data_IF_798850667950
#
_entry.id   IF_798850667950
#
_cell.length_a   1.000
_cell.length_b   1.000
_cell.length_c   1.000
_cell.angle_alpha   90.00
_cell.angle_beta   90.00
_cell.angle_gamma   90.00
#
_symmetry.space_group_name_H-M   'P 1'
#
loop_
_entity.id
_entity.type
_entity.pdbx_description
1 polymer ?
#
# COMPACT_ATOMS: atom_id res chain seq x y z
N UNK A 1 -29.13 33.54 34.50
CA UNK A 1 -28.77 33.24 32.76
C UNK A 1 -27.65 32.90 32.51
N UNK A 2 -26.53 33.26 32.79
CA UNK A 2 -25.26 33.35 32.09
C UNK A 2 -24.41 32.04 32.66
N UNK A 3 -24.75 31.16 33.99
CA UNK A 3 -24.63 29.93 34.21
C UNK A 3 -25.41 29.24 33.76
N UNK A 4 -26.46 28.97 33.05
CA UNK A 4 -27.28 28.04 31.80
C UNK A 4 -26.29 28.10 30.51
N UNK A 5 -25.92 29.60 30.65
CA UNK A 5 -25.48 28.99 28.56
C UNK A 5 -24.01 28.35 28.63
N UNK A 6 -22.99 28.78 29.91
CA UNK A 6 -21.40 27.77 29.90
C UNK A 6 -22.21 26.41 30.46
N UNK A 7 -22.90 25.83 30.84
CA UNK A 7 -23.05 24.63 31.06
C UNK A 7 -23.86 23.78 29.74
N UNK A 8 -24.77 24.76 28.96
CA UNK A 8 -24.70 24.41 27.40
C UNK A 8 -23.70 24.04 26.71
N UNK A 9 -22.74 24.87 26.63
CA UNK A 9 -21.95 25.14 25.65
C UNK A 9 -21.00 23.87 26.24
N UNK A 10 -20.45 23.78 27.82
CA UNK A 10 -19.40 22.53 27.89
C UNK A 10 -20.19 21.29 27.44
N UNK A 11 -21.77 21.34 27.65
CA UNK A 11 -22.47 19.64 27.51
C UNK A 11 -21.79 19.55 26.02
N UNK A 12 -22.14 20.83 25.11
CA UNK A 12 -22.30 20.36 23.74
C UNK A 12 -20.87 20.19 23.19
N UNK A 13 -19.85 20.91 24.25
CA UNK A 13 -18.30 20.63 23.82
C UNK A 13 -17.81 19.27 23.72
N UNK A 14 -18.08 18.60 24.91
CA UNK A 14 -17.84 17.54 25.14
C UNK A 14 -18.46 16.48 24.75
N UNK A 15 -20.18 16.64 23.90
CA UNK A 15 -20.52 15.53 22.67
C UNK A 15 -19.89 15.77 21.87
N UNK A 16 -19.23 17.15 21.74
CA UNK A 16 -18.78 17.25 20.38
C UNK A 16 -17.20 16.35 20.44
N UNK A 17 -16.31 16.29 21.45
CA UNK A 17 -15.64 15.54 21.56
C UNK A 17 -15.74 14.07 21.86
N UNK A 18 -16.44 13.89 22.56
CA UNK A 18 -17.19 12.05 22.31
C UNK A 18 -17.31 11.78 20.91
N UNK A 19 -18.17 12.56 20.28
CA UNK A 19 -18.30 11.76 18.73
C UNK A 19 -17.29 12.02 17.80
N UNK A 20 -16.47 12.97 18.06
CA UNK A 20 -14.41 12.97 17.39
C UNK A 20 -14.22 11.93 17.76
N UNK A 21 -13.86 11.91 18.53
CA UNK A 21 -13.11 10.39 19.58
C UNK A 21 -13.59 9.06 18.69
N UNK A 22 -14.95 9.11 18.87
CA UNK A 22 -15.40 7.65 18.15
C UNK A 22 -15.47 7.49 16.93
N UNK A 23 -15.38 8.89 16.41
CA UNK A 23 -15.08 8.82 14.62
C UNK A 23 -13.67 7.99 14.01
N UNK A 24 -12.52 9.37 14.54
CA UNK A 24 -11.20 8.58 14.95
C UNK A 24 -10.96 6.94 15.50
N UNK A 25 -11.53 6.73 16.12
CA UNK A 25 -11.16 5.18 16.53
C UNK A 25 -11.94 4.00 15.40
N UNK A 26 -12.73 4.68 14.57
CA UNK A 26 -13.77 3.85 13.54
C UNK A 26 -12.52 2.91 12.46
N UNK A 27 -13.04 2.07 12.33
CA UNK A 27 -12.52 1.35 11.27
C UNK A 27 -11.76 1.47 10.53
N UNK A 28 -12.81 2.29 9.47
CA UNK A 28 -12.65 3.04 8.14
C UNK A 28 -11.43 4.06 8.33
N UNK A 29 -11.78 4.98 9.29
CA UNK A 29 -10.86 6.15 9.61
C UNK A 29 -9.05 5.55 9.77
N UNK A 30 -9.27 4.74 10.73
CA UNK A 30 -7.75 4.27 11.43
C UNK A 30 -7.42 3.76 10.05
N UNK A 31 -7.94 2.52 9.00
CA UNK A 31 -7.45 2.04 7.79
C UNK A 31 -6.89 3.45 7.13
N UNK A 32 -7.55 4.25 6.33
CA UNK A 32 -7.67 5.32 5.40
C UNK A 32 -6.29 6.37 6.26
N UNK A 33 -6.57 6.54 7.45
CA UNK A 33 -5.38 7.39 8.13
C UNK A 33 -3.73 6.71 7.96
N UNK A 34 -3.75 5.36 8.44
CA UNK A 34 -2.53 4.92 8.26
C UNK A 34 -2.03 4.47 6.81
N UNK A 35 -2.92 3.71 5.90
CA UNK A 35 -2.76 3.99 4.53
C UNK A 35 -1.45 5.41 4.53
N UNK A 36 -2.36 6.28 4.54
CA UNK A 36 -1.88 7.60 3.63
C UNK A 36 -0.39 7.76 4.64
N UNK A 37 -0.40 7.58 6.30
CA UNK A 37 0.65 7.02 6.76
C UNK A 37 1.60 6.91 6.26
N UNK A 38 1.51 5.56 6.03
CA UNK A 38 1.94 4.37 5.44
C UNK A 38 2.91 4.77 4.01
N UNK A 39 2.13 5.05 3.13
CA UNK A 39 2.59 5.33 1.90
C UNK A 39 3.20 6.57 1.74
N UNK A 40 3.11 8.01 2.79
CA UNK A 40 3.96 8.97 2.83
C UNK A 40 5.15 8.51 3.26
N UNK A 41 5.62 7.51 4.47
CA UNK A 41 6.60 7.70 5.09
C UNK A 41 7.79 6.69 3.89
N UNK A 42 6.77 5.70 3.49
CA UNK A 42 7.73 4.74 2.54
C UNK A 42 8.49 5.52 1.15
N UNK A 43 7.41 6.19 0.45
CA UNK A 43 7.91 7.40 -0.38
C UNK A 43 8.62 8.17 -0.28
N UNK A 44 8.66 8.63 1.44
CA UNK A 44 9.80 9.78 1.30
C UNK A 44 11.09 8.91 1.66
N UNK A 45 11.79 7.63 1.46
CA UNK A 45 12.52 6.65 1.40
C UNK A 45 12.96 6.65 0.01
N UNK A 46 11.68 6.30 -0.70
CA UNK A 46 11.79 5.51 -2.28
C UNK A 46 12.06 6.11 -3.12
N UNK A 47 11.64 7.74 -3.22
CA UNK A 47 11.60 9.01 -4.08
C UNK A 47 13.26 9.52 -4.77
N UNK A 48 14.03 9.68 -3.08
CA UNK A 48 15.14 9.75 -3.43
C UNK A 48 15.72 8.53 -4.60
N UNK A 49 15.24 7.82 -4.90
CA UNK A 49 15.94 6.46 -5.31
C UNK A 49 15.23 5.97 -7.00
N UNK A 50 14.42 7.16 -7.42
CA UNK A 50 13.80 8.20 -8.37
C UNK A 50 12.28 6.96 -8.69
N UNK A 51 12.08 6.52 -7.54
CA UNK A 51 10.63 5.74 -7.77
C UNK A 51 9.77 7.07 -7.70
N UNK A 52 8.18 6.91 -8.79
CA UNK A 52 7.17 7.20 -8.05
C UNK A 52 6.18 6.29 -7.56
N UNK A 53 5.07 7.07 -7.40
CA UNK A 53 4.03 6.12 -7.21
C UNK A 53 2.92 4.72 -7.74
N UNK A 54 3.42 3.72 -7.38
CA UNK A 54 2.57 2.22 -7.86
C UNK A 54 3.98 1.42 -8.47
N UNK A 55 5.34 1.99 -8.59
CA UNK A 55 6.33 1.32 -9.56
C UNK A 55 6.99 0.34 -7.99
N UNK A 56 6.68 0.74 -6.66
CA UNK A 56 7.71 -0.07 -5.50
C UNK A 56 6.51 -1.09 -5.51
N UNK A 57 5.22 -1.26 -5.88
CA UNK A 57 4.57 -2.27 -5.96
C UNK A 57 4.79 -3.20 -6.73
N UNK A 58 4.89 -2.66 -7.90
CA UNK A 58 4.99 -3.54 -9.10
C UNK A 58 6.47 -4.47 -9.55
N UNK A 59 7.23 -3.55 -8.71
CA UNK A 59 8.45 -4.19 -8.56
C UNK A 59 9.06 -4.94 -7.43
N UNK A 60 8.03 -5.11 -6.37
CA UNK A 60 7.78 -5.90 -5.33
C UNK A 60 7.68 -7.36 -5.64
N UNK A 61 6.16 -6.88 -6.26
CA UNK A 61 5.65 -8.33 -7.00
C UNK A 61 6.55 -9.17 -7.61
N UNK A 62 7.17 -8.60 -9.04
CA UNK A 62 7.88 -8.99 -9.54
C UNK A 62 9.38 -9.67 -9.41
N UNK A 63 9.59 -9.57 -7.86
CA UNK A 63 11.30 -9.71 -7.39
C UNK A 63 10.53 -11.03 -6.97
N UNK A 64 8.94 -11.86 -6.50
CA UNK A 64 8.67 -13.22 -6.15
C UNK A 64 8.24 -13.71 -7.40
N UNK A 65 7.37 -13.04 -8.36
CA UNK A 65 7.06 -13.35 -9.76
C UNK A 65 7.50 -12.36 -11.34
N UNK A 66 8.68 -12.60 -10.98
CA UNK A 66 9.56 -12.27 -12.77
C UNK A 66 8.81 -13.16 -13.37
N UNK A 67 8.69 -12.73 -14.76
CA UNK A 67 7.83 -12.63 -15.75
C UNK A 67 5.83 -12.88 -15.93
N UNK A 68 5.69 -12.37 -14.91
CA UNK A 68 4.17 -12.12 -14.40
C UNK A 68 3.30 -11.29 -15.97
N UNK A 69 2.89 -11.64 -16.71
CA UNK A 69 1.58 -11.23 -17.11
C UNK A 69 1.19 -9.81 -16.98
N UNK A 70 0.66 -9.11 -17.88
CA UNK A 70 0.45 -7.39 -17.28
C UNK A 70 -1.10 -7.68 -16.54
N UNK A 71 -1.64 -8.49 -17.02
CA UNK A 71 -3.07 -9.38 -16.08
C UNK A 71 -2.79 -9.46 -15.11
N UNK A 72 -2.03 -10.82 -14.67
CA UNK A 72 -1.51 -10.77 -13.52
C UNK A 72 -1.14 -9.94 -12.55
N UNK A 73 -0.13 -8.85 -13.11
CA UNK A 73 0.50 -7.92 -12.05
C UNK A 73 -0.50 -7.11 -11.99
N UNK A 74 -1.53 -6.55 -12.83
CA UNK A 74 -3.11 -5.72 -12.79
C UNK A 74 -3.71 -6.37 -11.09
N UNK A 75 -4.30 -7.21 -11.31
CA UNK A 75 -4.83 -7.68 -10.32
C UNK A 75 -4.02 -8.19 -8.81
N UNK A 76 -2.81 -8.50 -8.95
CA UNK A 76 -1.99 -8.78 -7.60
C UNK A 76 -1.13 -7.49 -7.00
N UNK A 77 -1.35 -6.52 -7.98
CA UNK A 77 -1.20 -4.89 -7.30
C UNK A 77 -2.35 -4.26 -6.98
N UNK A 78 -3.35 -4.81 -7.52
CA UNK A 78 -4.81 -4.13 -7.39
C UNK A 78 -4.31 -2.56 -8.12
N UNK A 79 -4.10 -2.13 -9.52
CA UNK A 79 -3.82 -1.84 -10.57
C UNK A 79 -4.67 -1.99 -11.33
N UNK A 80 -5.65 -0.55 -11.99
CA UNK A 80 -6.43 -0.56 -13.02
C UNK A 80 -5.70 -0.51 -13.95
N UNK A 81 -6.00 -1.63 -14.76
CA UNK A 81 -4.94 -2.22 -16.02
C UNK A 81 -4.34 -0.73 -16.98
N UNK A 82 -5.46 0.38 -17.31
CA UNK A 82 -4.77 1.19 -17.86
C UNK A 82 -4.21 2.62 -17.03
N UNK A 83 -4.01 2.25 -15.81
CA UNK A 83 -3.15 2.82 -14.85
C UNK A 83 -1.71 2.28 -14.98
N UNK A 84 -1.53 1.03 -14.62
CA UNK A 84 -0.59 0.01 -14.68
C UNK A 84 -0.06 0.10 -15.90
N UNK A 85 -0.56 0.05 -17.36
CA UNK A 85 0.16 0.43 -18.75
C UNK A 85 1.10 1.28 -19.11
N UNK A 86 0.50 2.78 -18.18
CA UNK A 86 1.63 3.45 -18.04
C UNK A 86 2.67 3.97 -17.03
N UNK A 87 2.30 2.95 -15.93
CA UNK A 87 3.56 2.67 -15.18
C UNK A 87 4.47 2.17 -15.44
N UNK A 88 4.33 0.98 -16.17
CA UNK A 88 4.82 -0.37 -17.26
C UNK A 88 6.05 0.68 -18.08
N UNK A 89 5.29 1.16 -19.32
CA UNK A 89 5.65 2.48 -20.28
C UNK A 89 6.25 3.62 -19.73
N UNK A 90 6.80 3.77 -17.76
CA UNK A 90 8.09 4.37 -17.73
C UNK A 90 8.97 3.57 -16.79
N UNK A 91 8.46 2.64 -16.15
CA UNK A 91 9.40 1.58 -15.56
C UNK A 91 10.10 1.04 -17.00
N UNK A 92 9.66 0.88 -17.88
CA UNK A 92 10.85 0.40 -18.93
C UNK A 92 11.65 1.03 -19.53
N UNK A 93 10.90 2.70 -20.05
CA UNK A 93 11.67 3.88 -20.25
C UNK A 93 12.94 4.48 -19.23
N UNK A 94 13.08 3.91 -18.14
CA UNK A 94 13.93 4.20 -16.97
C UNK A 94 14.71 2.62 -16.37
N UNK A 95 14.58 1.64 -17.58
CA UNK A 95 15.52 0.47 -18.05
C UNK A 95 15.52 -0.57 -15.98
N UNK A 96 14.07 -0.25 -15.49
CA UNK A 96 13.53 -0.79 -14.12
C UNK A 96 12.97 -2.37 -14.88
N UNK A 97 12.27 -2.37 -15.67
CA UNK A 97 11.80 -3.76 -16.62
C UNK A 97 11.74 -3.56 -18.33
N UNK A 98 11.83 -4.90 -18.49
CA UNK A 98 11.56 -5.48 -19.92
C UNK A 98 10.39 -6.39 -20.19
N UNK A 99 10.11 -5.79 -21.29
CA UNK A 99 8.68 -6.94 -22.01
C UNK A 99 9.30 -8.38 -22.66
N UNK A 100 9.18 -9.18 -22.87
CA UNK A 100 8.71 -9.74 -23.91
C UNK A 100 7.81 -11.01 -23.95
N UNK A 101 7.89 -11.26 -25.35
CA UNK A 101 6.97 -12.25 -26.18
C UNK A 101 7.52 -14.13 -25.63
N UNK A 102 7.05 -14.35 -24.84
CA UNK A 102 6.82 -16.39 -24.39
C UNK A 102 5.90 -16.58 -25.42
N UNK A 103 6.30 -17.47 -26.15
CA UNK A 103 5.73 -18.68 -26.67
C UNK A 103 5.57 -18.40 -27.94
N UNK A 104 5.68 -17.46 -29.10
CA UNK A 104 5.38 -16.36 -30.19
C UNK A 104 3.97 -15.77 -30.14
N UNK A 105 3.33 -15.59 -28.80
CA UNK A 105 2.11 -15.12 -28.86
C UNK A 105 2.75 -13.58 -28.46
N UNK A 106 1.97 -12.78 -29.88
CA UNK A 106 2.12 -11.59 -30.13
C UNK A 106 1.12 -10.24 -29.39
N UNK A 107 0.69 -11.02 -28.35
CA UNK A 107 -0.61 -10.51 -27.61
C UNK A 107 -0.68 -10.53 -26.28
N UNK A 108 0.28 -10.93 -25.81
CA UNK A 108 0.82 -11.43 -24.19
C UNK A 108 2.12 -10.99 -23.94
N UNK A 109 2.53 -9.74 -23.11
CA UNK A 109 3.96 -9.66 -23.04
C UNK A 109 4.22 -9.95 -21.52
N UNK A 110 4.92 -10.20 -21.28
CA UNK A 110 5.57 -11.06 -19.75
C UNK A 110 6.73 -9.87 -19.44
N UNK A 111 6.69 -9.11 -18.61
CA UNK A 111 7.47 -8.40 -17.55
C UNK A 111 8.32 -9.13 -16.87
N UNK A 112 9.66 -8.62 -17.04
CA UNK A 112 11.07 -9.16 -16.69
C UNK A 112 11.59 -8.07 -15.59
N UNK A 113 12.16 -8.12 -14.76
CA UNK A 113 13.17 -7.11 -14.16
C UNK A 113 14.29 -7.28 -14.91
N UNK A 114 15.21 -5.87 -14.97
CA UNK A 114 16.38 -5.75 -15.75
C UNK A 114 17.42 -6.15 -14.09
N UNK A 115 18.48 -6.26 -14.38
CA UNK A 115 19.36 -6.30 -13.23
C UNK A 115 18.76 -4.92 -11.98
N UNK A 116 18.95 -3.82 -12.90
CA UNK A 116 18.61 -2.53 -11.95
C UNK A 116 17.28 -2.58 -11.84
N UNK A 117 16.70 -3.35 -12.00
CA UNK A 117 14.85 -3.40 -11.70
C UNK A 117 14.95 -4.35 -10.54
N UNK A 118 16.07 -5.20 -10.22
CA UNK A 118 16.61 -6.20 -9.39
C UNK A 118 16.90 -5.16 -8.05
N UNK A 119 18.10 -4.71 -8.12
CA UNK A 119 18.78 -4.04 -7.34
C UNK A 119 17.77 -3.08 -6.35
N UNK A 120 16.80 -2.34 -7.57
CA UNK A 120 15.12 -1.62 -6.72
C UNK A 120 14.88 -2.33 -5.75
N UNK A 121 14.31 -3.63 -6.27
CA UNK A 121 13.42 -3.94 -5.77
C UNK A 121 13.97 -4.87 -4.61
N UNK A 122 15.28 -5.03 -4.22
CA UNK A 122 16.14 -5.17 -3.06
C UNK A 122 15.69 -3.99 -2.33
N UNK A 123 16.28 -2.92 -2.42
CA UNK A 123 15.78 -1.58 -1.62
C UNK A 123 14.54 -1.41 -1.47
N UNK A 124 13.86 -1.62 -1.93
CA UNK A 124 12.14 -1.72 -1.78
C UNK A 124 11.67 -2.62 -0.60
N UNK A 125 12.33 -3.86 -0.65
CA UNK A 125 11.96 -5.02 0.70
C UNK A 125 12.58 -4.27 2.08
N UNK A 126 14.25 -4.05 1.35
CA UNK A 126 14.67 -3.39 3.02
C UNK A 126 13.94 -1.92 3.53
N UNK A 127 13.08 -1.02 2.47
CA UNK A 127 12.51 -0.33 3.12
C UNK A 127 11.23 -0.75 3.29
N UNK A 128 10.18 -1.54 3.14
CA UNK A 128 8.98 -2.22 3.90
C UNK A 128 9.45 -3.19 5.24
N UNK A 129 10.73 -3.79 5.46
CA UNK A 129 10.71 -4.00 6.77
C UNK A 129 11.19 -3.22 7.62
N UNK A 130 12.30 -2.31 7.28
CA UNK A 130 11.98 -1.30 8.29
C UNK A 130 10.99 -0.13 9.00
N UNK A 131 10.55 -0.46 7.77
CA UNK A 131 8.88 0.49 7.78
C UNK A 131 7.72 -0.62 8.83
N UNK A 132 7.85 -1.90 8.58
CA UNK A 132 7.10 -2.52 9.26
C UNK A 132 7.48 -2.68 10.58
N UNK A 133 9.38 -3.04 10.88
CA UNK A 133 9.95 -2.79 12.27
C UNK A 133 9.45 -1.42 13.02
N UNK A 134 9.05 -0.49 12.45
CA UNK A 134 9.19 0.93 13.05
C UNK A 134 7.08 0.56 13.35
N UNK A 135 6.03 0.07 12.61
CA UNK A 135 4.90 0.16 12.89
C UNK A 135 4.37 -0.67 14.05
N UNK A 136 5.14 -1.76 14.53
CA UNK A 136 5.15 -2.88 15.14
C UNK A 136 5.67 -2.78 16.29
N UNK A 137 6.24 -1.18 16.31
CA UNK A 137 7.51 -1.06 17.95
C UNK A 137 6.21 -1.12 18.59
N UNK A 138 6.60 -1.60 19.93
CA UNK A 138 6.05 -2.27 20.92
C UNK A 138 5.00 -2.31 21.35
N UNK A 139 4.36 -3.27 20.41
CA UNK A 139 3.94 -4.63 20.26
C UNK A 139 3.98 -5.91 20.34
N UNK A 140 3.88 -6.80 20.84
CA UNK A 140 4.51 -8.41 20.73
C UNK A 140 4.37 -9.14 19.67
N UNK A 141 5.11 -10.19 19.82
CA UNK A 141 5.24 -10.95 18.31
C UNK A 141 3.98 -11.88 18.45
N UNK A 142 3.05 -12.37 19.56
CA UNK A 142 1.97 -12.72 19.53
C UNK A 142 0.66 -11.74 19.44
N UNK A 143 0.75 -10.66 19.38
CA UNK A 143 -0.43 -9.45 19.08
C UNK A 143 -0.05 -9.13 17.83
N UNK A 144 1.10 -9.14 17.44
CA UNK A 144 1.06 -8.83 16.02
C UNK A 144 0.57 -10.23 15.14
N UNK A 145 1.19 -11.35 15.42
CA UNK A 145 0.55 -12.44 14.67
C UNK A 145 -1.18 -12.81 14.65
N UNK A 146 -1.61 -12.24 15.87
CA UNK A 146 -3.21 -11.87 15.91
C UNK A 146 -3.69 -11.21 15.48
N UNK A 147 -2.86 -9.72 15.20
CA UNK A 147 -3.74 -8.94 14.03
C UNK A 147 -3.67 -9.24 13.05
N UNK A 148 -2.54 -9.71 12.27
CA UNK A 148 -2.35 -9.88 10.70
C UNK A 148 -2.91 -11.59 10.67
N UNK A 149 -3.18 -11.97 11.16
CA UNK A 149 -4.53 -13.48 10.95
C UNK A 149 -5.91 -12.43 11.12
N UNK A 150 -6.52 -11.66 11.59
CA UNK A 150 -8.01 -10.68 12.24
C UNK A 150 -7.44 -9.75 10.66
N UNK A 151 -6.70 -9.11 10.10
CA UNK A 151 -6.65 -8.18 8.85
C UNK A 151 -6.67 -9.81 7.93
N UNK A 152 -6.05 -10.43 7.70
CA UNK A 152 -6.18 -10.98 6.59
C UNK A 152 -8.03 -11.58 6.42
N UNK A 153 -8.64 -11.94 7.57
CA UNK A 153 -9.83 -12.47 7.52
C UNK A 153 -10.81 -10.85 7.18
N UNK A 154 -10.31 -9.85 7.47
CA UNK A 154 -10.61 -8.49 6.71
C UNK A 154 -10.33 -8.27 5.42
N UNK A 155 -9.41 -8.79 5.13
CA UNK A 155 -8.96 -8.83 3.15
C UNK A 155 -9.75 -9.35 2.36
N UNK A 156 -9.82 -11.04 2.84
CA UNK A 156 -10.78 -11.82 2.36
C UNK A 156 -12.26 -11.35 2.11
N UNK A 157 -12.89 -10.88 3.39
CA UNK A 157 -13.94 -10.08 3.16
C UNK A 157 -14.39 -9.18 2.39
N UNK A 158 -13.33 -8.21 2.29
CA UNK A 158 -13.58 -6.57 1.12
C UNK A 158 -13.24 -6.98 -0.34
N UNK A 159 -12.25 -8.86 -0.47
CA UNK A 159 -12.00 -8.94 -2.05
C UNK A 159 -12.40 -10.46 -2.56
N UNK A 160 -13.58 -10.81 -2.04
CA UNK A 160 -14.35 -11.33 -2.30
C UNK A 160 -15.35 -11.24 -3.66
N UNK A 161 -14.43 -11.60 -4.91
CA UNK A 161 -15.58 -11.46 -5.84
C UNK A 161 -16.98 -12.23 -5.98
N UNK A 162 -18.07 -11.65 -5.99
CA UNK A 162 -19.44 -12.20 -5.69
C UNK A 162 -19.71 -13.53 -7.00
#
# INVERSE_FOLDING_TARGET
MAVSIVRILTITFLIIKGVSSMYESSYHYLLMSNHLSLQKKIMAVLKPLGLSTGQPKVLDHLRYHNGASQKDIAHACHIEPASLTSILNRMEKQHMIERKNLNGNRRSFHIFLTDYGMELSESIEKAFLSLEQEVFSGISNAEKEQFLKIFEKLYKNTTKEE
#
